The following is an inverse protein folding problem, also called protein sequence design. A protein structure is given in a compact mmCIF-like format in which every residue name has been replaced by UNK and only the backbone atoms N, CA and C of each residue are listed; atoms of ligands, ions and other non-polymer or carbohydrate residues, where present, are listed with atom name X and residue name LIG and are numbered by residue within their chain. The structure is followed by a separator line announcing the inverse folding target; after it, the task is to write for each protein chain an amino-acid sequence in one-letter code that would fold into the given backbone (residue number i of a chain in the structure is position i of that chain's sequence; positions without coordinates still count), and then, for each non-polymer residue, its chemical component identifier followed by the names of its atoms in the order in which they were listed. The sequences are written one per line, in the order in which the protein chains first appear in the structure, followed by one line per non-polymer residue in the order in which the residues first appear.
data_IF_993960220362
#
_entry.id   IF_993960220362
#
_cell.length_a   1.000
_cell.length_b   1.000
_cell.length_c   1.000
_cell.angle_alpha   90.00
_cell.angle_beta   90.00
_cell.angle_gamma   90.00
#
_symmetry.space_group_name_H-M   'P 1'
#
loop_
_entity.id
_entity.type
_entity.pdbx_description
1 polymer ?
#
# COMPACT_ATOMS: atom_id res chain seq x y z
N UNK A 1 -33.02 18.09 -19.82
CA UNK A 1 -32.00 18.30 -18.73
C UNK A 1 -30.43 17.77 -20.30
N UNK A 2 -30.21 18.88 -20.49
CA UNK A 2 -29.12 19.07 -22.00
C UNK A 2 -27.94 18.10 -21.12
N UNK A 3 -27.33 16.56 -21.01
CA UNK A 3 -25.97 16.42 -20.56
C UNK A 3 -24.86 17.03 -21.39
N UNK A 4 -23.98 17.83 -20.49
CA UNK A 4 -22.74 18.49 -21.07
C UNK A 4 -22.29 17.37 -21.62
N UNK A 5 -21.62 17.66 -22.95
CA UNK A 5 -21.39 16.44 -24.10
C UNK A 5 -19.30 16.68 -22.97
N UNK A 6 -19.11 16.03 -22.00
CA UNK A 6 -18.17 15.67 -21.52
C UNK A 6 -17.63 14.38 -22.14
N UNK A 7 -16.66 14.08 -22.82
CA UNK A 7 -16.08 13.11 -23.27
C UNK A 7 -15.68 11.86 -21.62
N UNK A 8 -16.23 10.80 -21.68
CA UNK A 8 -16.11 9.62 -20.72
C UNK A 8 -14.62 9.61 -20.26
N UNK A 9 -14.09 9.79 -18.96
CA UNK A 9 -12.84 9.86 -18.74
C UNK A 9 -12.78 7.97 -18.11
N UNK A 10 -11.96 7.37 -18.35
CA UNK A 10 -11.62 6.10 -17.69
C UNK A 10 -10.32 6.16 -16.86
N UNK A 11 -10.70 5.63 -15.84
CA UNK A 11 -9.79 5.54 -14.48
C UNK A 11 -9.61 3.82 -15.04
N UNK A 12 -8.49 3.40 -14.52
CA UNK A 12 -8.30 1.55 -14.31
C UNK A 12 -7.99 1.90 -12.60
N UNK A 13 -8.25 0.97 -12.22
CA UNK A 13 -7.84 0.51 -10.24
C UNK A 13 -7.44 -0.98 -10.64
N UNK A 14 -5.90 -0.81 -10.21
CA UNK A 14 -5.05 -2.45 -10.37
C UNK A 14 -5.03 -2.65 -8.77
N UNK A 15 -5.42 -3.97 -8.48
CA UNK A 15 -5.22 -4.21 -7.01
C UNK A 15 -5.15 -5.73 -6.38
N UNK A 16 -4.71 -5.99 -5.85
CA UNK A 16 -4.75 -7.77 -5.29
C UNK A 16 -5.69 -7.39 -3.79
N UNK A 17 -6.73 -8.00 -4.10
CA UNK A 17 -8.33 -7.96 -3.23
C UNK A 17 -8.14 -9.00 -2.14
N UNK A 18 -6.62 -9.57 -1.64
CA UNK A 18 -6.22 -10.31 -0.70
C UNK A 18 -7.12 -9.45 0.65
N UNK A 19 -6.61 -8.32 1.18
CA UNK A 19 -6.93 -7.64 2.22
C UNK A 19 -8.16 -6.73 1.77
N UNK A 20 -9.68 -7.40 1.63
CA UNK A 20 -10.67 -6.89 1.11
C UNK A 20 -10.96 -5.58 1.87
N UNK A 21 -10.79 -5.63 3.17
CA UNK A 21 -11.31 -4.31 3.63
C UNK A 21 -10.48 -3.04 3.50
N UNK A 22 -9.15 -3.44 2.89
CA UNK A 22 -8.68 -1.73 2.69
C UNK A 22 -8.54 -1.84 0.88
N UNK A 23 -8.94 -3.16 0.18
CA UNK A 23 -9.60 -2.50 -1.45
C UNK A 23 -10.68 -2.07 -1.20
N UNK A 24 -11.83 -2.17 -0.51
CA UNK A 24 -12.98 -1.68 -0.33
C UNK A 24 -12.80 -0.33 0.11
N UNK A 25 -12.21 0.37 0.98
CA UNK A 25 -11.80 1.57 1.50
C UNK A 25 -11.32 2.63 0.87
N UNK A 26 -10.50 1.86 -0.21
CA UNK A 26 -9.58 2.21 -1.47
C UNK A 26 -10.80 2.92 -2.62
N UNK A 27 -11.78 1.82 -3.18
CA UNK A 27 -12.67 2.01 -4.03
C UNK A 27 -13.55 2.41 -3.52
N UNK A 28 -14.44 2.82 -2.30
CA UNK A 28 -15.28 3.68 -1.59
C UNK A 28 -15.22 5.67 -1.83
N UNK A 29 -13.75 5.16 -1.84
CA UNK A 29 -12.97 6.50 -1.17
C UNK A 29 -12.90 7.26 -2.61
N UNK A 30 -12.16 6.02 -4.36
CA UNK A 30 -12.62 6.71 -4.89
C UNK A 30 -13.78 6.88 -5.62
N UNK A 31 -14.71 6.01 -5.36
CA UNK A 31 -15.99 6.14 -6.01
C UNK A 31 -16.69 7.40 -5.50
N UNK A 32 -16.63 8.05 -4.01
CA UNK A 32 -17.41 8.94 -3.42
C UNK A 32 -16.45 9.80 -4.35
N UNK A 33 -15.23 10.35 -4.30
CA UNK A 33 -14.85 11.64 -4.96
C UNK A 33 -15.19 11.62 -6.29
N UNK A 34 -14.99 10.70 -6.91
CA UNK A 34 -15.82 10.69 -8.72
C UNK A 34 -17.04 10.95 -8.36
N UNK A 35 -17.64 11.19 -7.78
CA UNK A 35 -19.41 11.43 -7.72
C UNK A 35 -19.29 13.40 -6.88
N UNK A 36 -18.31 13.38 -6.51
CA UNK A 36 -17.99 14.99 -5.49
C UNK A 36 -17.76 15.94 -7.17
N UNK A 37 -17.01 15.11 -8.11
CA UNK A 37 -16.24 16.12 -9.03
C UNK A 37 -17.48 16.02 -10.18
N UNK A 38 -18.70 15.53 -9.89
CA UNK A 38 -19.68 15.48 -11.18
C UNK A 38 -19.33 15.81 -12.69
N UNK A 39 -18.27 15.09 -13.11
CA UNK A 39 -17.79 14.56 -13.67
C UNK A 39 -18.39 13.19 -14.21
N UNK A 40 -18.19 12.73 -15.87
CA UNK A 40 -18.45 11.42 -16.47
C UNK A 40 -16.83 10.50 -16.28
N UNK A 41 -16.69 9.89 -15.06
CA UNK A 41 -16.06 9.00 -14.75
C UNK A 41 -15.82 7.64 -14.86
N UNK A 42 -15.64 6.72 -15.18
CA UNK A 42 -15.96 5.62 -15.61
C UNK A 42 -14.90 4.41 -14.86
N UNK A 43 -15.25 4.03 -13.51
CA UNK A 43 -13.92 3.32 -12.51
C UNK A 43 -13.67 1.68 -12.87
N UNK A 44 -12.51 1.08 -13.54
CA UNK A 44 -12.71 -0.06 -13.80
C UNK A 44 -11.49 -0.98 -13.20
N UNK A 45 -12.43 -1.89 -12.25
CA UNK A 45 -10.90 -2.81 -11.15
C UNK A 45 -10.45 -3.68 -12.11
N UNK A 46 -9.35 -4.02 -11.82
CA UNK A 46 -8.96 -5.37 -12.11
C UNK A 46 -8.07 -5.85 -11.02
N UNK A 47 -8.61 -6.89 -9.97
CA UNK A 47 -8.29 -7.01 -8.40
C UNK A 47 -8.14 -8.80 -8.91
N UNK A 48 -7.29 -9.26 -8.88
CA UNK A 48 -6.92 -10.66 -8.57
C UNK A 48 -6.38 -10.93 -6.88
N UNK A 49 -6.49 -12.01 -6.50
CA UNK A 49 -6.52 -12.71 -5.57
C UNK A 49 -5.43 -13.63 -5.31
N UNK A 50 -4.23 -13.25 -5.99
CA UNK A 50 -3.06 -13.83 -6.25
C UNK A 50 -2.51 -14.98 -4.83
N UNK A 51 -3.04 -14.14 -3.81
CA UNK A 51 -2.09 -14.50 -2.58
C UNK A 51 -3.29 -15.46 -1.83
N UNK A 52 -4.41 -15.91 -2.46
CA UNK A 52 -5.30 -16.67 -1.91
C UNK A 52 -4.95 -17.80 -1.54
N UNK A 53 -3.99 -18.76 -2.59
CA UNK A 53 -4.24 -20.27 -2.90
C UNK A 53 -2.83 -20.66 -2.19
N UNK A 54 -2.61 -21.59 -1.76
CA UNK A 54 -1.41 -22.73 -1.58
C UNK A 54 -0.76 -22.93 -3.36
N UNK A 55 -1.76 -23.01 -4.07
CA UNK A 55 -1.22 -23.11 -5.08
C UNK A 55 -0.70 -22.65 -6.49
N UNK A 56 0.36 -22.38 -6.49
CA UNK A 56 0.91 -21.57 -7.37
C UNK A 56 0.22 -21.72 -8.83
N UNK A 57 0.05 -22.62 -9.52
CA UNK A 57 -0.84 -22.51 -10.83
C UNK A 57 -2.11 -21.64 -10.73
N UNK A 58 -2.70 -21.26 -9.52
CA UNK A 58 -3.80 -21.15 -9.44
C UNK A 58 -3.79 -19.29 -9.18
N UNK A 59 -2.41 -19.32 -8.15
CA UNK A 59 -1.66 -17.81 -7.90
C UNK A 59 -1.53 -17.05 -9.67
N UNK A 60 -0.76 -17.65 -10.22
CA UNK A 60 -0.47 -17.50 -11.57
C UNK A 60 -1.42 -16.86 -12.42
N UNK A 61 -2.58 -18.01 -12.73
CA UNK A 61 -3.59 -17.46 -12.95
C UNK A 61 -4.94 -16.05 -12.66
N UNK A 62 -4.45 -16.03 -11.45
CA UNK A 62 -5.33 -14.79 -11.24
C UNK A 62 -4.36 -13.75 -11.26
N UNK A 63 -3.06 -13.55 -11.47
CA UNK A 63 -2.15 -12.88 -11.74
C UNK A 63 -2.19 -11.88 -13.42
N UNK A 64 -3.30 -13.09 -14.06
CA UNK A 64 -3.14 -12.83 -15.38
C UNK A 64 -3.95 -11.86 -15.74
N UNK A 65 -5.45 -11.59 -14.41
CA UNK A 65 -5.93 -10.30 -14.67
C UNK A 65 -5.47 -8.98 -14.79
N UNK A 66 -3.96 -8.75 -14.45
CA UNK A 66 -3.38 -7.83 -14.65
C UNK A 66 -3.00 -7.35 -16.32
N UNK A 67 -2.90 -8.56 -16.99
CA UNK A 67 -2.27 -8.69 -18.22
C UNK A 67 -3.74 -8.67 -19.51
N UNK A 68 -5.20 -8.47 -18.57
CA UNK A 68 -6.12 -7.66 -20.11
C UNK A 68 -6.26 -6.84 -20.33
N UNK A 69 -6.13 -5.49 -19.47
CA UNK A 69 -6.77 -3.93 -19.89
C UNK A 69 -5.41 -3.46 -20.83
N UNK A 70 -6.03 -3.30 -22.00
CA UNK A 70 -5.54 -1.71 -22.75
C UNK A 70 -5.05 -0.78 -21.61
N UNK A 71 -3.76 -0.88 -21.48
CA UNK A 71 -3.52 0.23 -20.25
C UNK A 71 -3.69 1.63 -21.66
N UNK A 72 -3.26 1.96 -22.52
CA UNK A 72 -3.49 2.95 -23.32
C UNK A 72 -4.76 3.65 -23.67
N UNK A 73 -5.74 2.56 -23.41
CA UNK A 73 -6.82 3.34 -23.75
C UNK A 73 -7.58 3.77 -22.29
N UNK A 74 -6.93 4.16 -21.20
CA UNK A 74 -7.43 4.96 -19.78
C UNK A 74 -6.59 6.38 -19.86
N UNK A 75 -7.61 7.30 -19.13
CA UNK A 75 -6.81 8.57 -18.86
C UNK A 75 -6.53 8.73 -17.78
N UNK A 76 -6.10 7.46 -16.78
CA UNK A 76 -5.03 7.62 -15.85
C UNK A 76 -5.51 6.36 -15.34
N UNK A 77 -4.38 6.00 -14.04
CA UNK A 77 -4.31 4.26 -13.86
C UNK A 77 -4.11 4.75 -12.55
N UNK A 78 -4.71 3.73 -11.39
CA UNK A 78 -4.63 3.75 -10.12
C UNK A 78 -4.05 2.55 -9.37
N UNK A 79 -2.79 1.97 -9.36
CA UNK A 79 -2.23 1.14 -8.47
C UNK A 79 -2.00 1.06 -6.81
N UNK A 80 -2.25 -0.16 -6.53
CA UNK A 80 -2.61 -0.50 -5.12
C UNK A 80 -1.86 -1.92 -4.90
N UNK A 81 0.04 -1.47 -5.38
CA UNK A 81 0.48 -2.59 -5.35
C UNK A 81 1.17 -3.15 -3.90
N UNK A 82 0.63 -2.27 -2.83
CA UNK A 82 1.44 -2.71 -2.02
C UNK A 82 0.60 -4.23 -0.85
N UNK A 83 -0.26 -4.68 -1.67
CA UNK A 83 -0.80 -5.93 -1.27
C UNK A 83 -0.66 -7.02 -2.18
N UNK A 84 0.32 -7.12 -3.43
CA UNK A 84 0.82 -7.54 -3.98
C UNK A 84 2.18 -7.95 -3.72
N UNK A 85 1.82 -9.50 -2.76
CA UNK A 85 3.07 -10.04 -2.31
C UNK A 85 4.15 -10.76 -3.48
N UNK A 86 3.83 -10.98 -4.60
CA UNK A 86 4.79 -12.09 -5.24
C UNK A 86 5.50 -10.70 -6.01
N UNK A 87 6.87 -10.57 -5.60
CA UNK A 87 7.59 -9.29 -6.29
C UNK A 87 8.10 -9.74 -7.61
N UNK A 88 8.14 -10.36 -8.64
CA UNK A 88 8.01 -10.97 -9.94
C UNK A 88 7.07 -10.25 -10.40
N UNK A 89 5.51 -10.28 -9.88
CA UNK A 89 4.23 -9.95 -10.68
C UNK A 89 4.55 -8.47 -10.00
N UNK A 90 5.20 -7.75 -9.30
CA UNK A 90 5.11 -6.45 -8.66
C UNK A 90 6.02 -5.67 -9.93
N UNK A 91 7.21 -6.49 -10.55
CA UNK A 91 8.25 -6.06 -11.25
C UNK A 91 7.55 -5.48 -12.78
N UNK A 92 6.80 -6.98 -13.30
CA UNK A 92 6.13 -6.82 -14.34
C UNK A 92 4.76 -5.64 -14.30
N UNK A 93 4.57 -5.57 -13.80
CA UNK A 93 3.49 -4.68 -13.67
C UNK A 93 3.46 -3.36 -13.50
N UNK A 94 5.06 -2.87 -12.90
CA UNK A 94 5.24 -1.25 -12.49
C UNK A 94 6.37 -1.31 -14.20
N UNK A 95 7.12 -2.28 -14.28
CA UNK A 95 7.48 -2.20 -16.12
C UNK A 95 6.77 -1.67 -16.76
N UNK A 96 5.19 -2.78 -16.79
CA UNK A 96 4.17 -2.52 -17.93
C UNK A 96 3.83 -0.96 -17.58
N UNK A 97 3.49 -0.59 -16.71
CA UNK A 97 2.87 0.80 -16.15
C UNK A 97 3.69 2.18 -16.49
N UNK A 98 4.84 2.01 -16.20
CA UNK A 98 5.91 2.75 -16.57
C UNK A 98 5.99 3.07 -18.41
N UNK A 99 5.75 1.75 -18.96
CA UNK A 99 5.50 1.81 -20.15
C UNK A 99 4.00 2.11 -21.03
N UNK A 100 3.64 2.47 -20.20
CA UNK A 100 1.59 2.82 -21.12
C UNK A 100 1.73 4.12 -20.90
N UNK A 101 2.15 5.35 -21.13
CA UNK A 101 2.28 6.53 -21.21
C UNK A 101 1.34 7.50 -21.03
N UNK A 102 0.35 6.53 -19.90
CA UNK A 102 -0.79 7.28 -19.39
C UNK A 102 -0.42 7.73 -17.27
N UNK A 103 -0.73 8.38 -17.10
CA UNK A 103 -0.56 8.86 -15.68
C UNK A 103 -0.64 7.73 -14.22
N UNK A 104 0.46 7.62 -13.68
CA UNK A 104 -0.04 6.51 -13.03
C UNK A 104 0.18 7.06 -11.40
N UNK A 105 -0.86 6.69 -10.49
CA UNK A 105 -1.11 6.49 -9.05
C UNK A 105 -0.40 5.81 -8.52
N UNK A 106 0.41 5.26 -7.84
CA UNK A 106 0.66 4.30 -6.48
C UNK A 106 -0.01 4.87 -5.05
N UNK A 107 -0.90 3.78 -4.71
CA UNK A 107 -1.32 3.82 -3.52
C UNK A 107 -0.64 3.27 -2.13
N UNK A 108 0.47 3.84 -1.51
CA UNK A 108 0.91 3.38 -0.80
C UNK A 108 2.31 2.56 -0.45
N UNK A 109 2.54 2.60 -1.80
CA UNK A 109 3.94 2.58 -2.38
C UNK A 109 4.29 3.47 -3.25
N UNK A 110 5.43 3.97 -2.60
CA UNK A 110 6.36 4.91 -3.28
C UNK A 110 7.16 4.12 -4.96
N UNK A 111 6.66 4.30 -5.97
CA UNK A 111 7.29 4.17 -6.95
C UNK A 111 8.02 5.24 -7.66
N UNK A 112 9.43 5.46 -8.12
CA UNK A 112 9.43 6.79 -8.67
C UNK A 112 9.19 6.42 -10.15
N UNK A 113 8.82 7.98 -10.63
CA UNK A 113 7.90 8.18 -12.00
C UNK A 113 6.56 8.20 -11.90
N UNK A 114 6.03 7.51 -10.98
CA UNK A 114 4.58 7.95 -10.62
C UNK A 114 4.54 8.64 -9.64
N UNK A 115 2.95 9.26 -9.16
CA UNK A 115 2.33 10.21 -8.66
C UNK A 115 2.12 9.17 -7.30
N UNK A 116 2.62 9.29 -5.97
CA UNK A 116 1.77 8.78 -5.03
C UNK A 116 0.93 9.42 -3.83
N UNK A 117 0.69 8.88 -3.23
CA UNK A 117 -0.25 9.01 -2.36
C UNK A 117 -0.39 7.43 -1.02
N UNK A 118 0.28 7.95 -0.26
CA UNK A 118 -0.15 7.15 1.19
C UNK A 118 0.09 7.84 2.44
N UNK A 119 -0.09 7.16 3.45
CA UNK A 119 0.03 7.52 5.20
C UNK A 119 1.50 7.84 5.41
N UNK A 120 1.61 9.11 6.28
CA UNK A 120 2.16 9.42 6.78
C UNK A 120 3.20 8.37 7.42
N UNK A 121 4.02 7.61 7.80
CA UNK A 121 4.36 6.25 8.71
C UNK A 121 5.35 7.20 9.38
N UNK A 122 5.83 8.27 9.29
CA UNK A 122 7.17 8.00 10.35
C UNK A 122 6.55 9.33 11.66
N UNK A 123 5.98 10.46 11.20
CA UNK A 123 5.46 11.29 12.15
C UNK A 123 4.58 10.84 13.19
N UNK A 124 3.75 9.43 13.00
CA UNK A 124 2.98 8.84 14.23
C UNK A 124 3.88 8.31 15.58
N UNK A 125 4.88 7.34 14.06
CA UNK A 125 5.87 6.93 14.94
C UNK A 125 6.77 7.69 16.17
N UNK A 126 7.16 8.59 15.55
CA UNK A 126 8.02 10.19 16.26
C UNK A 126 7.41 10.42 17.69
N UNK A 127 5.54 10.66 17.19
CA UNK A 127 4.62 11.12 18.03
C UNK A 127 4.80 10.23 19.39
N UNK A 128 4.44 9.31 19.12
CA UNK A 128 4.40 7.87 19.66
C UNK A 128 5.53 7.33 20.51
N UNK A 129 6.84 7.50 20.03
CA UNK A 129 7.77 7.48 21.19
C UNK A 129 8.49 8.87 21.73
N UNK A 130 7.94 9.92 21.29
CA UNK A 130 8.42 10.97 21.92
C UNK A 130 7.11 11.06 23.08
N UNK A 131 6.06 10.96 23.05
CA UNK A 131 4.94 11.15 24.44
C UNK A 131 5.49 9.80 25.27
N UNK A 132 5.67 7.98 24.75
CA UNK A 132 5.53 7.28 25.67
C UNK A 132 7.63 7.41 26.73
N UNK A 133 8.87 8.22 25.94
CA UNK A 133 9.99 8.72 26.31
C UNK A 133 9.53 9.89 27.51
N UNK A 134 9.31 11.02 26.77
CA UNK A 134 9.16 12.10 27.96
C UNK A 134 7.61 12.25 28.85
N UNK A 135 6.37 12.13 28.67
CA UNK A 135 5.85 11.81 29.67
C UNK A 135 5.47 10.67 30.22
N UNK A 136 5.65 9.52 29.75
CA UNK A 136 5.83 8.27 30.56
C UNK A 136 6.87 7.49 31.13
N UNK A 137 7.85 7.96 30.89
CA UNK A 137 9.36 7.60 30.98
C UNK A 137 10.16 6.41 31.04
N UNK A 138 9.62 5.89 30.01
CA UNK A 138 9.64 4.58 29.20
C UNK A 138 10.83 4.67 28.84
N UNK A 139 11.74 3.67 29.31
CA UNK A 139 13.20 3.48 28.71
C UNK A 139 13.37 1.99 27.86
N UNK A 140 13.15 1.42 27.55
CA UNK A 140 12.60 -0.15 27.04
C UNK A 140 11.39 -0.23 26.46
N UNK A 141 11.74 -0.59 24.88
CA UNK A 141 10.88 -0.50 23.77
C UNK A 141 10.96 -1.91 23.05
N UNK A 142 9.52 -2.27 22.27
CA UNK A 142 9.71 -3.01 21.66
C UNK A 142 8.98 -2.84 20.20
N UNK A 143 9.61 -3.13 19.14
CA UNK A 143 8.91 -2.23 18.28
C UNK A 143 8.31 -3.95 17.79
N UNK A 144 7.21 -3.64 17.08
CA UNK A 144 6.70 -5.41 16.63
C UNK A 144 5.90 -4.56 15.40
N UNK A 145 6.87 -4.53 13.90
CA UNK A 145 7.41 -4.54 12.74
C UNK A 145 6.10 -5.50 11.94
N UNK A 146 6.25 -4.97 10.78
CA UNK A 146 5.42 -5.87 9.50
C UNK A 146 6.45 -6.50 8.58
N UNK A 147 6.46 -7.04 7.42
CA UNK A 147 7.17 -7.62 6.55
C UNK A 147 8.31 -6.97 6.17
N UNK A 148 9.50 -6.41 6.15
CA UNK A 148 10.75 -6.03 5.80
C UNK A 148 10.67 -5.74 4.63
N UNK A 149 10.27 -5.90 3.30
CA UNK A 149 9.95 -5.41 2.55
C UNK A 149 8.50 -4.36 2.25
N UNK A 150 7.61 -4.56 3.11
CA UNK A 150 6.18 -3.20 2.96
C UNK A 150 7.24 -1.76 3.12
N UNK A 151 6.80 -1.48 1.99
CA UNK A 151 7.43 0.24 2.69
C UNK A 151 6.82 1.02 3.59
N UNK A 152 5.74 0.80 3.96
CA UNK A 152 5.40 1.34 5.15
C UNK A 152 5.98 0.99 6.79
N UNK A 153 6.38 -0.39 6.63
CA UNK A 153 7.24 -0.75 7.58
C UNK A 153 8.24 -0.12 7.72
N UNK A 154 9.10 -0.24 6.57
CA UNK A 154 10.02 0.60 6.35
C UNK A 154 10.28 1.86 6.91
N UNK A 155 9.35 2.41 6.59
CA UNK A 155 9.64 4.03 7.11
C UNK A 155 9.17 4.03 8.69
N UNK A 156 8.46 3.09 9.00
CA UNK A 156 7.96 3.32 10.60
C UNK A 156 9.46 2.62 11.41
N UNK A 157 10.08 1.94 10.90
CA UNK A 157 11.58 0.99 11.56
C UNK A 157 12.25 2.33 11.29
N UNK A 158 12.61 3.15 10.61
CA UNK A 158 13.01 3.97 10.40
C UNK A 158 13.09 5.23 11.74
N UNK A 159 12.06 5.80 11.61
CA UNK A 159 11.62 6.48 12.35
C UNK A 159 11.45 6.18 14.07
N UNK A 160 11.42 4.65 14.10
CA UNK A 160 11.66 4.03 15.54
C UNK A 160 13.22 4.44 15.43
N UNK A 161 13.86 4.09 15.06
CA UNK A 161 15.97 4.11 15.04
C UNK A 161 16.11 5.33 15.15
N UNK A 162 15.53 6.08 14.64
CA UNK A 162 15.54 7.60 15.09
C UNK A 162 15.34 8.41 15.85
N UNK A 163 14.52 8.19 16.70
CA UNK A 163 14.11 8.08 17.98
C UNK A 163 14.84 7.36 19.27
N UNK A 164 15.15 6.14 19.20
CA UNK A 164 16.19 5.54 19.80
C UNK A 164 17.50 6.44 20.24
N UNK A 165 18.44 6.79 18.66
CA UNK A 165 19.17 7.23 18.34
C UNK A 165 19.00 8.74 19.41
N UNK A 166 18.01 9.95 18.88
CA UNK A 166 17.62 10.79 19.85
C UNK A 166 17.69 10.63 21.30
N UNK A 167 17.54 9.91 21.63
CA UNK A 167 17.42 9.45 23.44
C UNK A 167 18.50 8.31 23.36
N UNK A 168 19.51 8.30 23.20
CA UNK A 168 20.85 7.53 23.28
C UNK A 168 20.54 6.12 23.97
N UNK A 169 19.35 5.78 23.08
CA UNK A 169 18.66 4.23 23.13
C UNK A 169 19.72 3.31 21.86
N UNK A 170 19.95 2.24 22.72
CA UNK A 170 20.57 1.08 21.38
C UNK A 170 19.13 0.25 21.16
N UNK A 171 19.79 -0.40 19.74
CA UNK A 171 18.32 -1.72 19.31
C UNK A 171 18.95 -2.74 20.46
N UNK A 172 19.93 -3.32 20.97
CA UNK A 172 20.19 -4.57 21.65
C UNK A 172 19.15 -4.09 22.68
N UNK A 173 19.08 -3.28 23.23
CA UNK A 173 17.72 -3.14 24.54
C UNK A 173 16.33 -3.05 24.12
N UNK A 174 16.21 -2.22 22.85
CA UNK A 174 15.09 -2.15 21.91
C UNK A 174 14.65 -2.69 21.21
N UNK A 175 14.45 -4.28 20.90
CA UNK A 175 14.41 -4.60 19.64
C UNK A 175 13.29 -4.46 18.81
N UNK A 176 13.96 -5.00 17.53
CA UNK A 176 12.61 -4.75 16.24
C UNK A 176 12.29 -6.07 16.03
N UNK A 177 11.02 -6.65 16.16
CA UNK A 177 10.72 -8.20 15.74
C UNK A 177 9.30 -7.58 14.39
N UNK A 178 10.35 -8.42 13.46
CA UNK A 178 9.57 -8.36 11.64
C UNK A 178 8.75 -9.58 11.58
N UNK A 179 7.49 -9.18 11.15
CA UNK A 179 6.46 -10.07 11.05
C UNK A 179 5.39 -9.96 9.78
N UNK A 180 4.32 -10.27 9.41
CA UNK A 180 3.47 -10.12 8.78
C UNK A 180 2.48 -9.76 8.76
N UNK A 181 1.93 -8.79 9.93
CA UNK A 181 0.99 -8.15 10.24
C UNK A 181 -0.10 -8.87 10.33
N UNK A 182 0.02 -10.24 10.81
CA UNK A 182 -0.89 -12.03 11.12
C UNK A 182 -1.32 -11.50 12.80
N UNK A 183 -2.44 -11.66 13.09
CA UNK A 183 -2.57 -11.70 14.92
C UNK A 183 -1.92 -13.21 15.41
N UNK A 184 -1.46 -14.03 14.96
CA UNK A 184 -0.51 -15.40 15.44
C UNK A 184 0.88 -14.89 15.64
N UNK A 185 1.25 -14.32 14.46
CA UNK A 185 2.84 -13.30 14.85
C UNK A 185 2.71 -12.92 15.93
N UNK A 186 1.66 -11.49 15.89
CA UNK A 186 1.24 -10.72 16.87
C UNK A 186 1.41 -11.16 18.55
N UNK A 187 0.97 -12.86 18.58
CA UNK A 187 1.05 -13.53 19.47
C UNK A 187 1.84 -13.84 20.27
N UNK A 188 2.82 -14.96 19.17
CA UNK A 188 4.20 -15.09 19.69
C UNK A 188 4.95 -14.23 19.89
N UNK A 189 5.63 -13.01 19.59
CA UNK A 189 5.94 -12.01 19.91
C UNK A 189 5.70 -11.46 21.46
N UNK A 190 4.61 -12.01 21.88
CA UNK A 190 3.78 -11.32 23.62
C UNK A 190 4.66 -12.77 24.11
N UNK A 191 4.92 -14.23 23.72
CA UNK A 191 5.14 -15.16 24.72
C UNK A 191 6.54 -15.49 24.85
#
# INVERSE_FOLDING_TARGET
MVYGGGQLKKIALISDGWRRMITYAWVDGIIRRIRELDEDIALYQYNCYGNWSKDALHNTGEYNIYNLPDLSAFDGIILDGSNIVDVRQKEKIVERLQNCGVPVLSLDWYISGFYYVGADNRRPIRELMTHLYEVHGCRRFVFAGGPEDAFGNFERVAAYCECLKKYGMTLDDNPILCGDYDYETGVNYMR
#
